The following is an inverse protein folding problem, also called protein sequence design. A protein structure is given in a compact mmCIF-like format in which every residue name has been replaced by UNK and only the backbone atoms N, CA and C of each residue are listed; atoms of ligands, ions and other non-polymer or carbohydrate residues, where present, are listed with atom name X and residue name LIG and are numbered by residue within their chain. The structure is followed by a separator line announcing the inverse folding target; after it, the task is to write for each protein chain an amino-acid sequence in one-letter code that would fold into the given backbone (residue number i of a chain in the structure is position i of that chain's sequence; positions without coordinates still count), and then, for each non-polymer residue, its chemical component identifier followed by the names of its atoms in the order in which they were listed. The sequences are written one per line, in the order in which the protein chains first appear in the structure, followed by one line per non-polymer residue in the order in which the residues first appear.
data_IF_389339886843
#
_entry.id   IF_389339886843
#
_cell.length_a   1.000
_cell.length_b   1.000
_cell.length_c   1.000
_cell.angle_alpha   90.00
_cell.angle_beta   90.00
_cell.angle_gamma   90.00
#
_symmetry.space_group_name_H-M   'P 1'
#
loop_
_entity.id
_entity.type
_entity.pdbx_description
1 polymer ?
#
# COMPACT_ATOMS: atom_id res chain seq x y z
N UNK A 1 -18.46 23.70 23.37
CA UNK A 1 -18.07 22.45 24.03
C UNK A 1 -16.84 21.85 22.62
N UNK A 2 -15.90 22.32 22.81
CA UNK A 2 -14.76 21.67 21.50
C UNK A 2 -14.90 20.41 21.74
N UNK A 3 -15.13 19.75 20.38
CA UNK A 3 -14.94 18.55 19.77
C UNK A 3 -13.30 18.10 19.44
N UNK A 4 -12.69 17.50 20.46
CA UNK A 4 -11.13 17.22 20.76
C UNK A 4 -10.58 16.19 19.67
N UNK A 5 -11.51 15.12 19.24
CA UNK A 5 -11.03 13.84 18.50
C UNK A 5 -11.08 14.16 17.13
N UNK A 6 -10.38 15.33 16.65
CA UNK A 6 -10.34 15.14 14.57
C UNK A 6 -9.00 14.58 14.84
N UNK A 7 -9.16 13.15 15.47
CA UNK A 7 -7.80 12.01 14.91
C UNK A 7 -8.74 11.06 14.57
N UNK A 8 -9.55 11.28 13.30
CA UNK A 8 -10.23 10.25 12.50
C UNK A 8 -8.41 9.56 11.91
N UNK A 9 -8.25 8.06 11.97
CA UNK A 9 -7.23 7.39 11.56
C UNK A 9 -7.41 7.71 9.94
N UNK A 10 -6.46 8.41 9.13
CA UNK A 10 -6.11 8.55 8.01
C UNK A 10 -6.01 6.94 7.22
N UNK A 11 -7.93 6.09 7.30
CA UNK A 11 -7.75 5.45 6.38
C UNK A 11 -7.73 5.21 5.18
N UNK A 12 -6.08 5.48 4.91
CA UNK A 12 -5.80 5.34 3.70
C UNK A 12 -6.19 3.79 3.34
N UNK A 13 -6.83 3.86 2.13
CA UNK A 13 -6.91 2.36 1.77
C UNK A 13 -5.83 1.10 1.73
N UNK A 14 -5.54 0.26 2.31
CA UNK A 14 -4.71 -0.54 2.13
C UNK A 14 -3.81 -0.82 0.92
N UNK A 15 -4.67 -1.22 -0.09
CA UNK A 15 -4.52 -0.52 -1.42
C UNK A 15 -3.42 0.49 -1.97
N UNK A 16 -3.80 1.72 -1.67
CA UNK A 16 -2.39 3.15 -1.83
C UNK A 16 -1.24 2.86 -1.35
N UNK A 17 -1.27 2.22 0.18
CA UNK A 17 -0.26 1.65 1.32
C UNK A 17 0.55 1.18 0.46
N UNK A 18 0.06 -0.18 0.02
CA UNK A 18 0.28 -1.18 -0.89
C UNK A 18 1.00 -0.57 -2.21
N UNK A 19 0.96 0.29 -2.97
CA UNK A 19 0.71 0.73 -4.13
C UNK A 19 2.10 1.65 -4.20
N UNK A 20 1.88 2.80 -3.17
CA UNK A 20 2.70 3.87 -2.80
C UNK A 20 4.22 3.62 -2.42
N UNK A 21 3.94 1.99 -1.31
CA UNK A 21 5.44 1.17 -0.96
C UNK A 21 5.92 0.65 -1.90
N UNK A 22 5.58 0.35 -2.70
CA UNK A 22 6.24 -0.56 -4.33
C UNK A 22 7.15 0.60 -4.97
N UNK A 23 5.91 1.29 -5.38
CA UNK A 23 6.37 3.00 -6.19
C UNK A 23 7.40 3.04 -5.87
N UNK A 24 7.63 3.47 -4.46
CA UNK A 24 8.56 4.05 -3.45
C UNK A 24 9.93 3.43 -3.72
N UNK A 25 9.93 2.29 -3.44
CA UNK A 25 11.03 1.09 -3.76
C UNK A 25 11.66 0.97 -5.00
N UNK A 26 10.77 0.85 -5.84
CA UNK A 26 10.76 1.06 -7.59
C UNK A 26 11.92 2.21 -7.53
N UNK A 27 11.15 3.40 -7.59
CA UNK A 27 11.63 4.68 -8.01
C UNK A 27 13.24 4.78 -6.89
N UNK A 28 13.41 4.20 -5.76
CA UNK A 28 14.27 4.33 -5.44
C UNK A 28 15.76 3.37 -5.60
N UNK A 29 15.07 2.24 -6.70
CA UNK A 29 15.80 1.28 -7.39
C UNK A 29 16.19 0.44 -6.04
N UNK A 30 15.92 0.17 -4.98
CA UNK A 30 15.56 -1.10 -3.52
C UNK A 30 15.48 -1.69 -4.00
N UNK A 31 15.85 -3.20 -4.03
CA UNK A 31 15.83 -4.44 -4.34
C UNK A 31 14.82 -4.91 -3.10
N UNK A 32 13.44 -5.28 -3.78
CA UNK A 32 12.63 -5.77 -2.71
C UNK A 32 11.51 -6.99 -3.96
N UNK A 33 11.20 -8.01 -2.71
CA UNK A 33 10.25 -8.80 -3.53
C UNK A 33 8.52 -7.88 -3.12
N UNK A 34 7.62 -8.05 -3.57
CA UNK A 34 6.34 -7.48 -3.75
C UNK A 34 5.81 -8.68 -2.87
N UNK A 35 5.39 -9.71 -2.39
CA UNK A 35 5.31 -10.49 -1.16
C UNK A 35 5.50 -9.79 -0.11
N UNK A 36 6.91 -9.23 0.14
CA UNK A 36 7.16 -9.35 1.56
C UNK A 36 6.41 -8.09 1.54
N UNK A 37 6.26 -6.96 1.02
CA UNK A 37 5.31 -5.69 0.84
C UNK A 37 3.91 -6.05 1.05
N UNK A 38 3.27 -7.39 0.82
CA UNK A 38 2.06 -8.02 0.85
C UNK A 38 1.92 -8.60 1.95
N UNK A 39 3.21 -9.11 3.09
CA UNK A 39 3.20 -9.70 4.18
C UNK A 39 2.94 -8.59 5.32
N UNK A 40 3.93 -7.49 4.94
CA UNK A 40 4.16 -6.19 5.78
C UNK A 40 2.91 -5.34 5.99
N UNK A 41 1.97 -5.68 4.77
CA UNK A 41 0.55 -4.62 5.23
C UNK A 41 -0.53 -5.97 4.90
N UNK A 42 -0.01 -7.27 5.54
CA UNK A 42 -1.20 -8.22 5.85
C UNK A 42 -1.93 -8.47 4.82
N UNK A 43 -1.68 -8.56 3.57
CA UNK A 43 -2.40 -9.00 2.28
C UNK A 43 -1.84 -9.98 1.68
N UNK A 44 -2.78 -11.21 1.34
CA UNK A 44 -2.64 -12.00 1.09
C UNK A 44 -2.34 -12.07 -0.45
N UNK A 45 -1.42 -13.03 -0.76
CA UNK A 45 -0.29 -13.03 -1.67
C UNK A 45 -1.19 -12.49 -3.68
N UNK A 46 -2.40 -13.01 -3.82
CA UNK A 46 -3.65 -12.88 -4.55
C UNK A 46 -4.33 -11.45 -4.52
N UNK A 47 -4.69 -11.18 -3.17
CA UNK A 47 -4.85 -10.02 -3.15
C UNK A 47 -3.78 -8.68 -3.51
N UNK A 48 -2.64 -8.71 -2.95
CA UNK A 48 -1.42 -7.98 -3.01
C UNK A 48 -1.46 -7.97 -4.99
N UNK A 49 -1.45 -9.12 -5.56
CA UNK A 49 -1.50 -9.22 -7.13
C UNK A 49 -2.47 -8.05 -7.90
N UNK A 50 -3.46 -8.21 -7.22
CA UNK A 50 -5.25 -7.42 -7.79
C UNK A 50 -4.79 -6.09 -7.44
N UNK A 51 -3.93 -5.77 -6.04
CA UNK A 51 -4.05 -4.61 -5.96
C UNK A 51 -3.23 -3.81 -6.64
N UNK A 52 -1.92 -4.25 -7.45
CA UNK A 52 -1.17 -3.60 -8.12
C UNK A 52 -1.16 -3.69 -9.42
N UNK A 53 -1.92 -4.78 -10.20
CA UNK A 53 -2.57 -5.27 -11.44
C UNK A 53 -3.52 -4.04 -12.19
N UNK A 54 -4.36 -3.42 -11.37
CA UNK A 54 -5.05 -2.54 -11.76
C UNK A 54 -4.60 -1.03 -12.22
N UNK A 55 -3.23 -0.59 -11.79
CA UNK A 55 -2.25 0.40 -11.96
C UNK A 55 -1.39 0.18 -13.49
N UNK A 56 -1.28 -0.88 -13.94
CA UNK A 56 -0.40 -0.94 -15.23
C UNK A 56 -1.68 -0.98 -16.17
N UNK A 57 -1.37 0.73 -16.97
CA UNK A 57 -1.70 0.34 -18.32
C UNK A 57 -0.54 0.35 -19.46
N UNK A 58 -0.57 -0.55 -20.23
CA UNK A 58 0.30 -0.96 -20.90
C UNK A 58 0.48 0.71 -21.51
#
# INVERSE_FOLDING_TARGET
MADWDNRLPHDTPKKAKVRGAIEYMEARGIPHFKQDVFHFYEVSHRQGWAMISEGSVD
#
